data_IF_059934030509
#
_entry.id   IF_059934030509
#
_cell.length_a   1.000
_cell.length_b   1.000
_cell.length_c   1.000
_cell.angle_alpha   90.00
_cell.angle_beta   90.00
_cell.angle_gamma   90.00
#
_symmetry.space_group_name_H-M   'P 1'
#
loop_
_entity.id
_entity.type
_entity.pdbx_description
1 polymer ?
#
# COMPACT_ATOMS: atom_id res chain seq x y z
N UNK A 1 -3.25 -22.77 12.04
CA UNK A 1 -3.37 -21.87 11.00
C UNK A 1 -2.24 -21.17 10.36
N UNK A 2 -1.17 -21.06 11.62
CA UNK A 2 0.28 -20.51 11.43
C UNK A 2 0.96 -21.15 10.94
N UNK A 3 1.11 -22.41 10.62
CA UNK A 3 1.63 -23.33 9.96
C UNK A 3 1.17 -23.45 8.40
N UNK A 4 -0.05 -22.74 7.91
CA UNK A 4 -0.40 -22.97 6.65
C UNK A 4 0.57 -21.43 5.84
N UNK A 5 0.48 -20.38 6.74
CA UNK A 5 1.14 -19.42 6.88
C UNK A 5 2.97 -19.63 6.49
N UNK A 6 3.57 -20.93 7.07
CA UNK A 6 4.34 -20.85 6.83
C UNK A 6 4.70 -21.89 6.00
N UNK A 7 3.82 -22.32 5.82
CA UNK A 7 4.06 -23.65 4.37
C UNK A 7 3.43 -22.74 3.19
N UNK A 8 3.62 -21.70 2.96
CA UNK A 8 3.08 -20.83 2.40
C UNK A 8 4.28 -19.96 2.03
N UNK A 9 5.52 -19.88 2.57
CA UNK A 9 6.77 -19.09 2.93
C UNK A 9 7.42 -20.67 1.68
N UNK A 10 7.77 -22.05 2.32
CA UNK A 10 8.39 -22.52 1.41
C UNK A 10 7.62 -22.97 0.23
N UNK A 11 6.87 -22.73 -0.36
CA UNK A 11 6.47 -22.52 -1.53
C UNK A 11 6.99 -21.84 -2.58
N UNK A 12 7.11 -20.51 -1.65
CA UNK A 12 7.64 -19.54 -2.90
C UNK A 12 9.33 -19.56 -2.81
N UNK A 13 9.95 -20.31 -1.91
CA UNK A 13 11.50 -20.34 -2.07
C UNK A 13 12.13 -21.29 -3.16
N UNK A 14 11.39 -22.30 -3.37
CA UNK A 14 11.55 -23.04 -4.47
C UNK A 14 11.33 -22.84 -6.18
N UNK A 15 11.01 -21.65 -5.96
CA UNK A 15 10.59 -21.43 -7.60
C UNK A 15 11.74 -20.43 -7.83
N UNK A 16 13.52 -21.13 -8.45
CA UNK A 16 14.37 -20.35 -9.08
C UNK A 16 14.93 -21.49 -9.93
N UNK A 17 14.66 -21.41 -11.31
CA UNK A 17 15.48 -21.41 -12.81
C UNK A 17 14.94 -21.55 -13.84
N UNK A 18 15.23 -20.45 -14.31
CA UNK A 18 14.98 -20.43 -16.06
C UNK A 18 15.21 -18.55 -16.26
N UNK A 19 16.06 -18.33 -16.78
CA UNK A 19 16.34 -17.22 -17.51
C UNK A 19 15.75 -17.08 -19.03
N UNK A 20 15.02 -16.34 -19.27
CA UNK A 20 14.47 -15.93 -20.52
C UNK A 20 14.13 -14.18 -20.48
N UNK A 21 14.42 -13.61 -22.09
CA UNK A 21 14.86 -12.32 -22.13
C UNK A 21 13.51 -10.87 -21.81
N UNK A 22 14.22 -10.03 -21.62
CA UNK A 22 14.00 -8.55 -20.35
C UNK A 22 12.91 -7.85 -20.52
N UNK A 23 12.34 -7.45 -21.91
CA UNK A 23 11.60 -6.24 -22.06
C UNK A 23 9.98 -6.36 -22.73
N UNK A 24 9.58 -7.51 -22.73
CA UNK A 24 8.13 -7.44 -23.02
C UNK A 24 7.54 -8.15 -22.04
N UNK A 25 8.61 -9.21 -20.99
CA UNK A 25 7.55 -10.76 -20.40
C UNK A 25 7.52 -9.93 -18.68
N UNK A 26 7.90 -8.69 -17.82
CA UNK A 26 8.14 -8.06 -16.77
C UNK A 26 6.30 -7.84 -16.79
N UNK A 27 5.66 -7.72 -17.36
CA UNK A 27 4.43 -7.06 -17.29
C UNK A 27 3.49 -8.61 -16.72
N UNK A 28 3.68 -9.78 -17.70
CA UNK A 28 2.95 -10.88 -17.33
C UNK A 28 3.05 -11.79 -15.70
N UNK A 29 4.49 -11.73 -15.97
CA UNK A 29 4.81 -12.19 -14.40
C UNK A 29 4.28 -11.81 -13.01
N UNK A 30 4.34 -10.22 -12.88
CA UNK A 30 3.99 -9.61 -11.54
C UNK A 30 2.82 -10.05 -11.20
N UNK A 31 1.73 -10.06 -12.87
CA UNK A 31 0.57 -9.70 -12.91
C UNK A 31 0.22 -11.46 -12.63
N UNK A 32 0.74 -12.31 -13.05
CA UNK A 32 0.46 -13.57 -12.31
C UNK A 32 0.67 -14.08 -11.21
N UNK A 33 1.67 -13.41 -10.59
CA UNK A 33 1.82 -13.71 -8.89
C UNK A 33 1.04 -13.00 -8.31
N UNK A 34 0.39 -12.13 -8.39
CA UNK A 34 -0.80 -11.55 -8.29
C UNK A 34 -1.89 -12.13 -8.15
N UNK A 35 -2.41 -12.96 -9.05
CA UNK A 35 -3.12 -13.70 -9.18
C UNK A 35 -3.24 -14.88 -9.07
N UNK A 36 -1.96 -15.67 -8.62
CA UNK A 36 -1.97 -16.61 -7.86
C UNK A 36 -2.09 -15.98 -6.30
N UNK A 37 -1.53 -15.13 -5.81
CA UNK A 37 -1.51 -14.52 -4.34
C UNK A 37 -3.37 -14.50 -4.53
N UNK A 38 -3.83 -13.94 -5.28
CA UNK A 38 -5.88 -13.66 -5.31
C UNK A 38 -6.37 -14.77 -5.36
N UNK A 39 -6.10 -16.12 -6.05
CA UNK A 39 -6.48 -17.17 -5.95
C UNK A 39 -6.78 -18.03 -4.69
N UNK A 40 -5.34 -17.68 -4.44
CA UNK A 40 -5.04 -19.04 -3.13
C UNK A 40 -6.01 -18.43 -2.11
N UNK A 41 -6.05 -16.53 -1.57
CA UNK A 41 -6.27 -16.43 -0.95
C UNK A 41 -7.82 -16.21 -0.74
N UNK A 42 -8.64 -16.27 -2.04
CA UNK A 42 -9.90 -16.52 -2.56
C UNK A 42 -10.40 -17.99 -2.05
N UNK A 43 -9.49 -19.14 -2.24
CA UNK A 43 -9.54 -20.18 -2.37
C UNK A 43 -10.05 -21.23 -0.61
N UNK A 44 -9.47 -20.15 0.53
CA UNK A 44 -9.69 -20.92 1.58
C UNK A 44 -11.38 -20.52 1.98
N UNK A 45 -11.89 -21.74 2.50
CA UNK A 45 -13.57 -22.04 2.50
C UNK A 45 -13.48 -20.70 4.01
N UNK A 46 -13.11 -20.48 4.63
CA UNK A 46 -13.43 -19.47 5.75
C UNK A 46 -13.50 -17.88 5.40
N UNK A 47 -12.78 -17.97 3.94
CA UNK A 47 -12.27 -16.26 3.75
C UNK A 47 -13.94 -15.98 3.01
N UNK A 48 -14.78 -15.00 3.46
CA UNK A 48 -15.63 -14.09 3.66
C UNK A 48 -15.70 -13.67 1.41
N UNK A 49 -14.55 -13.53 1.60
CA UNK A 49 -14.14 -13.07 -0.13
C UNK A 49 -14.27 -14.24 -1.02
N UNK A 50 -14.97 -13.56 -2.10
CA UNK A 50 -15.28 -14.23 -3.21
C UNK A 50 -14.01 -14.64 -3.81
N UNK A 51 -14.18 -15.79 -5.05
CA UNK A 51 -13.35 -15.72 -6.06
C UNK A 51 -13.27 -14.59 -7.14
N UNK A 52 -12.25 -13.89 -7.06
CA UNK A 52 -11.68 -13.18 -7.67
C UNK A 52 -11.88 -13.19 -9.20
N UNK A 53 -12.76 -12.44 -9.97
CA UNK A 53 -12.88 -12.50 -11.45
C UNK A 53 -11.73 -10.97 -12.20
N UNK A 54 -10.69 -11.12 -12.32
CA UNK A 54 -10.22 -9.74 -12.26
C UNK A 54 -10.07 -9.98 -14.38
N UNK A 55 -9.98 -9.23 -15.23
CA UNK A 55 -10.80 -8.81 -16.51
C UNK A 55 -9.38 -8.29 -17.44
N UNK A 56 -8.43 -8.51 -17.90
CA UNK A 56 -7.18 -8.64 -17.85
C UNK A 56 -7.33 -7.71 -19.79
N UNK A 57 -8.54 -7.72 -20.25
CA UNK A 57 -8.09 -7.53 -21.63
C UNK A 57 -8.70 -6.06 -21.90
N UNK A 58 -8.37 -4.90 -21.64
CA UNK A 58 -8.71 -3.26 -22.01
C UNK A 58 -9.83 -3.64 -22.45
N UNK A 59 -10.97 -2.84 -22.39
CA UNK A 59 -11.97 -2.48 -23.17
C UNK A 59 -11.39 -0.67 -23.95
N UNK A 60 -10.92 -0.03 -23.11
CA UNK A 60 -10.69 1.25 -23.47
C UNK A 60 -9.10 1.58 -22.66
N UNK A 61 -8.53 2.26 -23.38
CA UNK A 61 -7.08 2.77 -23.12
C UNK A 61 -7.16 4.56 -23.09
N UNK A 62 -6.97 4.66 -22.11
CA UNK A 62 -6.93 6.49 -22.27
C UNK A 62 -5.19 7.17 -21.57
N UNK A 63 -4.83 8.18 -22.32
CA UNK A 63 -3.87 9.31 -22.01
C UNK A 63 -3.59 10.32 -21.49
N UNK A 64 -3.07 9.79 -20.02
CA UNK A 64 -3.01 11.76 -19.64
C UNK A 64 -1.52 11.91 -19.40
N UNK A 65 -1.46 13.21 -19.93
CA UNK A 65 -0.10 14.70 -19.99
C UNK A 65 -0.44 15.58 -19.51
N UNK A 66 0.82 16.00 -18.54
CA UNK A 66 0.85 17.61 -18.37
C UNK A 66 0.55 18.60 -19.49
N UNK A 67 1.32 18.08 -20.76
CA UNK A 67 1.06 18.79 -22.25
C UNK A 67 0.16 17.59 -22.57
N UNK A 68 -0.87 17.62 -22.85
CA UNK A 68 -1.84 17.08 -23.72
C UNK A 68 -1.81 17.26 -25.05
N UNK A 69 -1.62 16.07 -25.93
CA UNK A 69 -1.98 16.32 -27.49
C UNK A 69 -3.61 16.14 -27.61
N UNK A 70 -4.03 16.10 -28.77
CA UNK A 70 -5.47 15.69 -29.19
C UNK A 70 -6.23 14.66 -28.84
N UNK A 71 -7.13 14.27 -28.36
CA UNK A 71 -7.55 13.30 -27.51
C UNK A 71 -6.71 12.72 -26.43
N UNK A 72 -5.80 13.75 -25.44
CA UNK A 72 -5.30 13.25 -23.92
C UNK A 72 -6.13 14.04 -23.14
N UNK A 73 -5.90 13.60 -22.24
CA UNK A 73 -6.32 14.29 -20.91
C UNK A 73 -5.36 15.30 -19.69
N UNK A 74 -5.84 16.67 -19.87
CA UNK A 74 -4.48 17.12 -19.06
C UNK A 74 -4.32 17.14 -17.67
N UNK A 75 -5.28 15.98 -17.12
CA UNK A 75 -4.93 15.84 -15.45
C UNK A 75 -6.00 14.21 -15.30
N UNK A 76 -5.49 13.43 -14.45
CA UNK A 76 -5.87 11.88 -14.62
C UNK A 76 -7.60 12.25 -13.53
N UNK A 77 -8.07 13.37 -12.59
CA UNK A 77 -9.08 13.18 -12.08
C UNK A 77 -10.15 13.58 -13.76
N UNK A 78 -10.00 14.05 -14.57
CA UNK A 78 -10.13 14.80 -15.98
C UNK A 78 -10.50 12.80 -16.10
N UNK A 79 -9.69 12.13 -16.78
CA UNK A 79 -9.95 11.34 -17.03
C UNK A 79 -11.18 10.40 -16.76
N UNK A 80 -10.86 10.21 -15.38
CA UNK A 80 -11.65 9.32 -14.59
C UNK A 80 -13.16 9.71 -14.67
N UNK A 81 -13.77 10.98 -14.65
CA UNK A 81 -14.52 11.56 -14.73
C UNK A 81 -15.45 11.58 -16.41
N UNK A 82 -14.28 10.92 -17.43
CA UNK A 82 -15.04 10.93 -18.37
C UNK A 82 -15.50 9.72 -18.69
N UNK A 83 -15.16 8.75 -17.68
CA UNK A 83 -15.50 7.22 -17.77
C UNK A 83 -17.15 7.29 -17.29
N UNK A 84 -17.69 6.46 -17.79
CA UNK A 84 -19.36 6.17 -17.27
C UNK A 84 -19.12 5.72 -15.67
N UNK A 85 -20.27 6.33 -15.15
CA UNK A 85 -20.58 5.44 -13.43
C UNK A 85 -20.07 4.91 -13.44
N UNK A 86 -20.73 3.77 -13.96
CA UNK A 86 -20.83 2.23 -13.70
C UNK A 86 -19.69 1.04 -14.61
N UNK A 87 -18.52 1.22 -14.36
CA UNK A 87 -17.00 0.17 -15.17
C UNK A 87 -17.58 -1.07 -15.07
N UNK A 88 -17.35 -1.56 -16.08
CA UNK A 88 -17.71 -3.21 -16.56
C UNK A 88 -16.51 -3.69 -16.86
N UNK A 89 -15.43 -3.23 -17.33
CA UNK A 89 -14.55 -3.70 -17.73
C UNK A 89 -13.11 -2.73 -17.48
N UNK A 90 -12.07 -3.25 -18.00
CA UNK A 90 -10.55 -3.27 -17.59
C UNK A 90 -10.31 -1.67 -18.17
N UNK A 91 -10.13 -0.81 -17.83
CA UNK A 91 -10.09 0.55 -18.25
C UNK A 91 -8.25 1.05 -18.17
N UNK A 92 -7.71 1.15 -18.70
CA UNK A 92 -6.18 1.36 -18.84
C UNK A 92 -5.79 2.79 -18.92
N UNK A 93 -5.51 3.66 -17.88
CA UNK A 93 -5.18 4.92 -17.75
C UNK A 93 -3.43 5.38 -18.28
N UNK A 94 -2.61 5.27 -19.18
CA UNK A 94 -1.24 5.47 -19.28
C UNK A 94 -0.58 7.00 -18.39
N UNK A 95 0.03 7.31 -18.27
CA UNK A 95 0.12 8.84 -17.40
C UNK A 95 1.78 9.06 -18.08
N UNK A 96 1.65 9.92 -18.42
CA UNK A 96 2.88 10.19 -18.93
C UNK A 96 3.68 10.69 -17.90
N UNK A 97 5.55 10.89 -18.14
CA UNK A 97 6.38 11.58 -17.16
C UNK A 97 5.71 12.58 -16.71
N UNK A 98 5.75 13.47 -15.67
CA UNK A 98 5.29 14.38 -15.22
C UNK A 98 5.01 14.55 -13.62
N UNK A 99 4.71 15.49 -13.34
CA UNK A 99 4.55 15.92 -11.57
C UNK A 99 3.11 16.30 -11.98
N UNK A 100 2.43 15.75 -11.14
CA UNK A 100 0.77 16.03 -11.39
C UNK A 100 -0.14 16.26 -9.81
N UNK A 101 0.11 17.99 -10.07
CA UNK A 101 0.09 18.25 -8.66
C UNK A 101 -2.05 18.30 -8.53
N UNK A 102 -2.66 17.09 -7.69
CA UNK A 102 -4.07 17.13 -8.24
C UNK A 102 -4.17 16.19 -6.80
N UNK A 103 -5.36 16.23 -6.19
CA UNK A 103 -5.81 15.21 -5.30
C UNK A 103 -6.67 14.58 -6.60
N UNK A 104 -6.76 13.30 -5.99
CA UNK A 104 -7.87 12.39 -7.11
C UNK A 104 -8.31 11.09 -6.35
N UNK A 105 -9.78 10.94 -6.92
CA UNK A 105 -10.46 10.08 -6.07
C UNK A 105 -11.23 8.60 -7.27
N UNK A 106 -11.20 7.76 -6.65
CA UNK A 106 -11.92 6.42 -7.82
C UNK A 106 -12.75 5.94 -6.89
N UNK A 107 -13.98 6.45 -7.44
CA UNK A 107 -15.52 6.30 -6.78
C UNK A 107 -15.49 4.30 -6.50
N UNK A 108 -16.52 3.86 -5.64
CA UNK A 108 -16.59 2.57 -5.60
C UNK A 108 -16.81 1.69 -6.68
N UNK A 109 -18.10 2.56 -7.35
CA UNK A 109 -18.75 2.19 -8.83
C UNK A 109 -17.84 2.10 -9.91
N UNK A 110 -16.62 2.44 -10.03
CA UNK A 110 -15.74 2.47 -11.29
C UNK A 110 -14.56 1.26 -11.08
N UNK A 111 -15.00 0.22 -11.22
CA UNK A 111 -14.33 -0.63 -10.76
C UNK A 111 -13.17 -1.21 -11.94
N UNK A 112 -11.89 -1.99 -11.89
CA UNK A 112 -10.92 -2.87 -12.95
C UNK A 112 -10.26 -1.24 -13.66
N UNK A 113 -9.85 -0.58 -13.06
CA UNK A 113 -9.04 0.77 -13.48
C UNK A 113 -7.45 0.24 -13.57
N UNK A 114 -6.97 0.82 -14.21
CA UNK A 114 -5.15 0.28 -14.27
C UNK A 114 -4.85 1.74 -14.72
N UNK A 115 -3.63 2.16 -13.71
CA UNK A 115 -3.02 3.51 -13.98
C UNK A 115 -1.49 2.85 -14.27
N UNK A 116 -0.79 3.00 -15.06
CA UNK A 116 0.41 2.67 -15.60
C UNK A 116 0.61 4.35 -15.87
N UNK A 117 2.01 4.30 -15.04
CA UNK A 117 3.08 5.60 -14.95
C UNK A 117 4.45 5.48 -16.81
N UNK A 118 5.07 6.22 -16.61
CA UNK A 118 6.38 6.07 -17.33
C UNK A 118 7.28 5.56 -16.60
N UNK A 119 7.27 5.31 -15.33
CA UNK A 119 8.19 4.82 -14.08
C UNK A 119 7.78 5.88 -12.72
N UNK A 120 8.32 5.28 -11.96
CA UNK A 120 7.76 5.60 -10.55
C UNK A 120 8.55 6.73 -10.23
N UNK A 121 10.10 6.96 -10.66
CA UNK A 121 10.63 8.07 -10.58
C UNK A 121 10.27 9.34 -11.62
N UNK A 122 9.35 9.19 -12.50
CA UNK A 122 9.07 9.77 -13.67
C UNK A 122 7.53 10.48 -13.42
N UNK A 123 6.84 9.76 -12.84
CA UNK A 123 5.24 9.97 -12.61
C UNK A 123 5.06 9.85 -11.54
N UNK A 124 4.80 11.23 -10.91
CA UNK A 124 4.42 11.92 -10.05
C UNK A 124 2.83 12.17 -9.37
N UNK A 125 2.33 11.54 -8.51
CA UNK A 125 0.90 12.23 -8.34
C UNK A 125 1.01 12.95 -6.78
N UNK A 126 0.73 14.24 -6.51
CA UNK A 126 0.94 15.21 -5.33
C UNK A 126 0.18 16.18 -4.93
N UNK A 127 0.07 15.88 -3.71
CA UNK A 127 -0.71 17.05 -3.07
C UNK A 127 -0.41 17.19 -1.21
N UNK A 128 -1.13 17.72 -0.25
CA UNK A 128 -0.40 18.40 0.29
C UNK A 128 -1.78 18.27 1.61
N UNK A 129 -2.51 17.78 1.78
CA UNK A 129 -3.31 18.32 2.78
C UNK A 129 -3.08 17.09 4.07
N UNK A 130 -3.56 17.84 5.09
CA UNK A 130 -3.59 17.84 6.56
C UNK A 130 -4.22 17.21 7.08
N UNK A 131 -4.65 16.21 8.56
CA UNK A 131 -6.30 15.79 9.03
C UNK A 131 -6.50 16.86 9.38
N UNK A 132 -5.88 18.22 9.87
CA UNK A 132 -6.27 19.14 10.44
C UNK A 132 -6.90 20.49 9.46
N UNK A 133 -6.22 20.22 8.13
CA UNK A 133 -7.11 21.11 7.26
C UNK A 133 -8.41 21.16 7.10
N UNK A 134 -9.07 22.68 7.28
CA UNK A 134 -10.48 22.90 6.99
C UNK A 134 -10.72 23.07 5.89
N UNK A 135 -11.99 22.02 5.47
CA UNK A 135 -12.96 22.43 3.91
C UNK A 135 -14.40 22.57 3.96
N UNK A 136 -15.24 23.26 3.78
CA UNK A 136 -16.51 23.70 3.96
C UNK A 136 -16.72 23.54 5.23
N UNK A 137 -15.96 23.93 6.39
CA UNK A 137 -16.47 24.21 7.84
C UNK A 137 -16.10 23.26 8.19
N UNK A 138 -15.51 21.82 7.97
CA UNK A 138 -15.07 20.29 8.86
C UNK A 138 -13.37 20.19 8.54
N UNK A 139 -13.26 19.85 9.64
CA UNK A 139 -11.20 19.26 9.23
C UNK A 139 -11.84 18.06 8.34
N UNK A 140 -10.47 18.08 7.81
CA UNK A 140 -10.69 16.68 6.85
C UNK A 140 -10.72 15.80 7.13
N UNK A 141 -10.04 15.46 8.38
CA UNK A 141 -9.88 13.93 9.34
C UNK A 141 -8.55 13.38 7.93
N UNK A 142 -7.81 12.15 9.30
CA UNK A 142 -6.90 11.73 7.97
C UNK A 142 -7.58 10.97 6.89
N UNK A 143 -8.78 10.04 7.05
CA UNK A 143 -9.10 9.88 5.54
C UNK A 143 -9.43 10.51 4.74
N UNK A 144 -9.56 11.86 4.80
CA UNK A 144 -9.80 13.29 4.05
C UNK A 144 -8.64 14.02 3.31
N UNK A 145 -7.64 13.72 4.40
CA UNK A 145 -6.45 13.76 3.91
C UNK A 145 -5.71 13.30 3.02
N UNK A 146 -6.18 12.03 2.05
CA UNK A 146 -5.63 11.42 1.29
C UNK A 146 -5.52 12.27 -0.23
N UNK A 147 -4.28 12.08 -0.83
CA UNK A 147 -3.76 12.36 -2.22
C UNK A 147 -4.28 11.71 -3.26
N UNK A 148 -4.61 10.58 -3.04
CA UNK A 148 -4.82 9.87 -3.87
C UNK A 148 -5.87 8.75 -3.01
N UNK A 149 -7.20 8.78 -3.46
CA UNK A 149 -8.45 8.11 -2.72
C UNK A 149 -9.17 6.98 -3.84
N UNK A 150 -8.75 5.45 -3.13
CA UNK A 150 -9.32 4.67 -4.64
C UNK A 150 -10.26 3.73 -3.43
N UNK A 151 -11.22 3.77 -3.96
CA UNK A 151 -12.96 2.99 -3.13
C UNK A 151 -12.97 1.99 -4.14
N UNK A 152 -12.48 2.03 -5.27
CA UNK A 152 -13.10 0.72 -6.34
C UNK A 152 -12.26 -0.29 -6.09
N UNK A 153 -12.76 -1.55 -6.51
CA UNK A 153 -12.30 -2.75 -6.42
C UNK A 153 -11.17 -3.57 -7.64
N UNK A 154 -10.42 -4.27 -7.85
CA UNK A 154 -10.23 -4.75 -8.81
C UNK A 154 -8.76 -3.62 -9.74
N UNK A 155 -8.49 -2.81 -8.92
CA UNK A 155 -7.75 -1.45 -8.42
C UNK A 155 -6.33 -2.14 -9.10
N UNK A 156 -5.29 -1.67 -10.11
CA UNK A 156 -3.93 -1.84 -10.02
C UNK A 156 -3.38 -0.69 -10.38
N UNK A 157 -2.39 -0.25 -9.96
CA UNK A 157 -1.40 0.64 -10.45
C UNK A 157 -0.15 0.35 -10.45
N UNK A 158 1.18 1.08 -11.62
CA UNK A 158 1.86 0.60 -11.79
C UNK A 158 2.70 1.40 -11.96
N UNK A 159 4.28 1.54 -11.61
CA UNK A 159 5.13 2.68 -11.72
C UNK A 159 4.93 4.06 -11.67
N UNK A 160 4.27 4.81 -10.42
CA UNK A 160 3.59 5.80 -10.41
C UNK A 160 4.28 6.10 -8.69
N UNK A 161 4.37 7.08 -8.67
CA UNK A 161 4.82 7.28 -7.30
C UNK A 161 3.05 8.64 -6.55
N UNK A 162 3.10 8.21 -5.54
CA UNK A 162 1.87 9.31 -4.94
C UNK A 162 2.37 9.67 -3.54
N UNK A 163 2.20 10.95 -3.69
CA UNK A 163 2.86 12.26 -2.83
C UNK A 163 1.95 12.79 -1.91
N UNK A 164 1.78 12.64 -0.20
CA UNK A 164 1.47 13.91 0.64
C UNK A 164 2.54 14.78 0.68
N UNK A 165 2.93 16.01 0.27
CA UNK A 165 4.18 16.70 0.24
C UNK A 165 4.07 17.84 1.85
N UNK A 166 3.21 17.71 2.87
CA UNK A 166 2.75 17.95 4.32
C UNK A 166 4.34 18.00 4.76
N UNK A 167 5.12 18.66 5.60
CA UNK A 167 6.27 18.52 6.27
C UNK A 167 5.84 17.51 7.17
N UNK A 168 6.85 17.10 7.78
CA UNK A 168 7.28 16.13 8.71
C UNK A 168 6.82 16.78 10.22
N UNK A 169 5.53 16.18 10.84
CA UNK A 169 5.05 16.95 12.09
C UNK A 169 6.39 17.08 13.27
N UNK A 170 6.04 18.20 14.24
CA UNK A 170 6.93 17.81 15.38
C UNK A 170 6.50 17.03 16.04
N UNK A 171 7.09 15.94 17.06
CA UNK A 171 6.75 14.84 17.47
C UNK A 171 5.63 15.28 18.79
N UNK A 172 4.16 14.63 18.61
CA UNK A 172 3.38 14.97 19.24
C UNK A 172 2.13 16.14 18.89
N UNK A 173 2.67 17.00 17.42
CA UNK A 173 1.54 17.53 16.75
C UNK A 173 0.57 17.01 16.49
N UNK A 174 -0.65 17.73 17.02
CA UNK A 174 -2.41 16.92 16.45
C UNK A 174 -2.59 17.16 15.37
N UNK A 175 -3.99 16.30 14.69
CA UNK A 175 -4.04 16.94 13.12
C UNK A 175 -3.35 16.71 11.92
N UNK A 176 -1.99 16.27 12.32
CA UNK A 176 -0.47 16.67 11.25
C UNK A 176 -0.77 15.36 9.95
N UNK A 177 -1.88 14.26 10.57
CA UNK A 177 -1.61 13.01 9.55
C UNK A 177 -1.92 13.47 8.26
N UNK A 178 -1.19 13.28 7.34
CA UNK A 178 -1.05 13.38 5.59
C UNK A 178 -1.19 12.11 4.58
N UNK A 179 -2.05 11.72 4.50
CA UNK A 179 -1.93 10.09 3.72
C UNK A 179 -1.73 10.69 2.39
N UNK A 180 -0.65 9.72 1.67
CA UNK A 180 -0.33 9.60 0.25
C UNK A 180 -1.39 8.83 -0.37
N UNK A 181 -1.21 8.04 -0.43
CA UNK A 181 -2.53 7.00 -0.90
C UNK A 181 -3.44 6.31 0.41
N UNK A 182 -4.99 6.43 -0.04
CA UNK A 182 -5.54 5.50 0.80
C UNK A 182 -6.64 4.72 -0.08
N UNK A 183 -6.68 3.10 0.58
CA UNK A 183 -6.80 1.72 0.17
C UNK A 183 -8.57 1.28 0.98
N UNK A 184 -9.48 1.75 -0.21
CA UNK A 184 -10.60 1.20 0.81
C UNK A 184 -11.19 -0.21 -0.09
N UNK A 185 -10.99 -1.36 -0.70
CA UNK A 185 -11.81 -1.75 -1.89
C UNK A 185 -11.09 -3.08 -1.95
N UNK A 186 -11.37 -4.05 -2.18
CA UNK A 186 -11.15 -5.45 -2.42
C UNK A 186 -10.70 -5.54 -3.53
N UNK A 187 -9.44 -6.28 -3.40
CA UNK A 187 -8.38 -7.15 -4.39
C UNK A 187 -7.93 -5.76 -5.47
N UNK A 188 -6.75 -4.67 -4.59
CA UNK A 188 -6.18 -4.09 -5.39
C UNK A 188 -4.73 -4.61 -5.54
N UNK A 189 -3.98 -3.93 -6.47
CA UNK A 189 -2.75 -4.67 -6.82
C UNK A 189 -1.86 -3.05 -6.76
N UNK A 190 -0.59 -2.99 -6.46
CA UNK A 190 0.48 -1.68 -6.54
C UNK A 190 1.99 -2.27 -6.92
N UNK A 191 2.32 -1.95 -8.33
CA UNK A 191 3.87 -2.90 -8.63
C UNK A 191 4.60 -1.84 -8.91
N UNK A 192 5.71 -1.60 -8.23
CA UNK A 192 6.77 -0.72 -8.38
C UNK A 192 6.83 0.76 -8.24
N UNK A 193 5.17 0.97 -7.23
CA UNK A 193 4.72 1.99 -6.88
C UNK A 193 5.58 2.49 -5.73
N UNK A 194 5.73 4.20 -5.50
CA UNK A 194 6.53 4.92 -4.57
C UNK A 194 5.50 5.72 -3.49
N UNK A 195 5.37 5.60 -2.50
CA UNK A 195 4.26 5.76 -1.63
C UNK A 195 5.08 7.04 -0.31
N UNK A 196 5.12 8.11 -1.16
CA UNK A 196 5.83 9.43 -0.20
C UNK A 196 5.17 10.17 0.55
N UNK A 197 5.78 10.22 2.26
CA UNK A 197 4.66 11.34 2.70
C UNK A 197 5.62 11.06 4.44
N UNK A 198 4.70 11.53 5.13
CA UNK A 198 5.90 11.28 6.80
C UNK A 198 4.80 10.76 7.74
N UNK A 199 3.69 11.24 8.98
CA UNK A 199 2.89 10.44 9.52
C UNK A 199 2.03 10.02 8.20
N UNK A 200 1.59 8.41 8.44
CA UNK A 200 0.19 8.11 8.01
C UNK A 200 0.21 8.01 6.39
N UNK A 201 1.12 7.85 5.97
CA UNK A 201 1.76 7.95 4.31
C UNK A 201 0.67 6.99 3.63
N UNK A 202 0.82 5.62 4.14
CA UNK A 202 -0.27 4.94 3.14
C UNK A 202 -1.37 4.04 4.06
N UNK A 203 -2.62 4.44 3.89
CA UNK A 203 -4.09 4.36 4.26
C UNK A 203 -4.34 2.93 3.70
N UNK A 204 -3.90 1.99 3.91
CA UNK A 204 -4.24 0.44 3.57
C UNK A 204 -5.47 -0.15 4.32
N UNK A 205 -6.58 0.40 4.05
CA UNK A 205 -7.78 1.12 4.99
C UNK A 205 -8.51 -0.42 5.17
N UNK A 206 -9.05 -0.98 4.22
CA UNK A 206 -9.87 -2.40 3.52
C UNK A 206 -10.16 -2.90 2.91
N UNK A 207 -10.02 -4.07 2.60
CA UNK A 207 -9.85 -5.10 1.57
C UNK A 207 -8.82 -5.72 1.68
N UNK A 208 -8.71 -6.71 0.39
CA UNK A 208 -6.91 -7.42 -0.17
C UNK A 208 -6.08 -6.73 -1.19
N UNK A 209 -5.11 -6.36 0.05
CA UNK A 209 -4.20 -5.67 -1.46
C UNK A 209 -2.69 -6.14 -1.33
N UNK A 210 -2.32 -6.05 -2.66
CA UNK A 210 -0.45 -7.03 -3.09
C UNK A 210 0.35 -5.50 -3.11
N UNK A 211 0.94 -5.01 -2.45
CA UNK A 211 2.17 -4.53 -3.09
C UNK A 211 3.40 -5.10 -3.55
N UNK A 212 4.14 -4.45 -4.51
CA UNK A 212 4.79 -5.61 -5.00
C UNK A 212 6.38 -4.88 -5.53
N UNK A 213 7.46 -4.75 -5.36
CA UNK A 213 8.30 -4.13 -5.59
C UNK A 213 8.46 -2.55 -4.89
N UNK A 214 7.58 -2.17 -3.94
CA UNK A 214 7.38 -0.88 -4.03
C UNK A 214 7.87 -0.60 -2.65
N UNK A 215 7.85 0.88 -2.89
CA UNK A 215 8.72 2.14 -2.20
C UNK A 215 7.84 2.67 -0.97
N UNK A 216 8.10 2.94 0.04
CA UNK A 216 7.37 3.26 0.76
C UNK A 216 7.87 4.13 2.14
N UNK A 217 7.95 5.35 2.11
CA UNK A 217 8.33 6.30 2.88
C UNK A 217 7.74 7.10 3.96
N UNK A 218 8.20 6.90 5.02
CA UNK A 218 7.17 7.53 6.28
C UNK A 218 8.27 7.57 7.77
N UNK A 219 6.81 8.45 9.15
CA UNK A 219 7.87 8.87 9.95
C UNK A 219 6.82 7.74 11.14
N UNK A 220 5.70 7.98 11.33
CA UNK A 220 4.94 7.63 12.50
C UNK A 220 3.18 6.88 11.62
N UNK A 221 3.56 5.94 12.04
CA UNK A 221 2.49 4.79 11.29
C UNK A 221 2.15 4.90 9.59
N UNK A 222 3.56 5.29 9.28
CA UNK A 222 3.19 5.04 8.02
C UNK A 222 2.75 4.01 6.93
N UNK A 223 2.45 2.67 7.72
CA UNK A 223 1.60 2.07 7.02
C UNK A 223 0.36 1.39 8.02
N UNK A 224 -0.66 1.84 7.78
CA UNK A 224 -1.93 1.78 8.68
C UNK A 224 -3.47 1.22 8.16
N UNK A 225 -4.17 1.01 8.75
CA UNK A 225 -5.46 0.48 8.37
C UNK A 225 -5.53 -1.08 9.17
N UNK A 226 -6.85 -1.57 8.38
CA UNK A 226 -7.48 -3.14 8.59
C UNK A 226 -7.18 -4.26 7.13
N UNK A 227 -6.66 -3.63 6.00
CA UNK A 227 -6.12 -4.46 5.12
C UNK A 227 -5.72 -5.75 5.27
N UNK A 228 -6.12 -6.90 4.37
CA UNK A 228 -5.32 -7.66 4.29
C UNK A 228 -4.28 -8.08 3.24
N UNK A 229 -2.95 -7.60 3.69
CA UNK A 229 -2.36 -6.97 2.35
C UNK A 229 -0.75 -8.05 2.74
N UNK A 230 -0.50 -8.25 1.37
CA UNK A 230 0.91 -8.84 1.45
C UNK A 230 2.10 -7.79 0.66
N UNK A 231 2.80 -7.49 1.35
CA UNK A 231 4.31 -6.68 0.55
C UNK A 231 4.63 -7.37 0.16
N UNK A 232 5.84 -7.36 -0.81
CA UNK A 232 5.98 -8.54 -1.01
C UNK A 232 7.91 -7.42 -1.98
N UNK A 233 9.02 -8.08 -2.08
CA UNK A 233 10.38 -6.97 -2.48
C UNK A 233 9.96 -5.38 -2.37
N UNK A 234 9.26 -5.46 -0.97
CA UNK A 234 9.42 -3.72 -1.02
C UNK A 234 10.61 -2.84 0.28
N UNK A 235 10.56 -1.89 -0.50
CA UNK A 235 11.83 -1.00 0.68
C UNK A 235 10.93 -0.15 1.35
N UNK A 236 10.78 -0.17 2.65
CA UNK A 236 10.25 0.58 3.20
C UNK A 236 11.20 1.42 4.58
N UNK A 237 10.94 2.97 4.43
CA UNK A 237 12.06 3.81 4.52
C UNK A 237 11.81 4.73 5.58
N UNK A 238 12.44 4.76 6.93
CA UNK A 238 11.82 5.40 8.39
C UNK A 238 12.72 6.84 8.03
N UNK A 239 11.76 7.88 7.69
CA UNK A 239 12.05 9.65 7.99
C UNK A 239 11.79 10.04 8.84
N UNK A 240 12.40 9.90 9.96
CA UNK A 240 12.29 10.42 11.80
C UNK A 240 13.67 11.12 12.45
N UNK A 241 13.73 12.17 12.94
CA UNK A 241 14.53 12.33 13.68
C UNK A 241 14.50 12.11 14.99
N UNK A 242 13.55 11.53 15.70
CA UNK A 242 13.59 10.52 16.90
C UNK A 242 13.21 9.86 17.15
N UNK A 243 11.28 9.07 17.00
CA UNK A 243 10.75 8.13 17.16
C UNK A 243 9.69 8.03 16.06
N UNK A 244 9.82 6.67 15.59
CA UNK A 244 8.89 6.37 14.20
C UNK A 244 7.73 4.92 14.73
N UNK A 245 6.94 4.80 13.57
CA UNK A 245 6.29 3.48 13.78
C UNK A 245 5.81 3.25 12.44
N UNK A 246 7.00 1.86 12.05
CA UNK A 246 6.48 1.43 10.39
C UNK A 246 4.90 1.20 10.43
N UNK A 247 4.15 0.17 11.31
CA UNK A 247 3.01 0.08 11.07
C UNK A 247 2.21 0.38 12.62
N UNK A 248 0.74 0.83 12.12
CA UNK A 248 -0.68 0.63 12.93
C UNK A 248 -1.53 -0.27 12.53
N UNK A 249 -1.27 -1.45 13.06
CA UNK A 249 -2.61 -2.15 12.26
C UNK A 249 -3.84 -2.51 13.04
N UNK A 250 -5.26 -2.38 12.83
CA UNK A 250 -6.28 -2.16 13.31
C UNK A 250 -7.23 -3.27 13.69
N UNK A 251 -6.76 -4.79 13.62
CA UNK A 251 -7.59 -5.76 13.81
C UNK A 251 -8.35 -5.73 15.00
N UNK A 252 -9.63 -5.39 14.78
CA UNK A 252 -10.61 -5.21 16.19
C UNK A 252 -10.61 -6.73 16.66
N UNK A 253 -10.86 -7.98 15.87
CA UNK A 253 -11.76 -8.87 16.41
C UNK A 253 -10.44 -10.43 15.81
N UNK A 254 -10.53 -11.41 16.56
CA UNK A 254 -10.18 -12.64 16.53
C UNK A 254 -10.12 -13.65 14.96
N UNK A 255 -11.81 -13.33 14.56
CA UNK A 255 -12.70 -13.61 13.91
C UNK A 255 -12.12 -13.12 12.38
N UNK A 256 -11.36 -11.62 12.34
CA UNK A 256 -11.00 -10.93 11.47
C UNK A 256 -9.79 -11.67 10.83
N UNK A 257 -9.95 -11.64 9.31
CA UNK A 257 -8.54 -12.34 8.97
C UNK A 257 -7.68 -11.29 7.72
N UNK A 258 -7.63 -10.04 8.99
CA UNK A 258 -7.20 -8.78 7.79
C UNK A 258 -5.54 -8.76 8.66
N UNK A 259 -4.48 -8.11 8.43
CA UNK A 259 -3.16 -8.10 8.43
C UNK A 259 -2.44 -7.93 7.75
N UNK A 260 -1.10 -7.54 8.59
CA UNK A 260 -0.26 -6.90 6.93
C UNK A 260 1.24 -7.65 7.48
N UNK A 261 1.30 -8.64 6.10
CA UNK A 261 2.67 -9.74 5.71
C UNK A 261 3.55 -8.69 4.91
N UNK A 262 5.20 -8.97 5.41
CA UNK A 262 6.21 -8.36 4.64
C UNK A 262 7.10 -9.52 4.37
N UNK A 263 7.21 -10.02 2.93
CA UNK A 263 7.86 -11.23 2.70
C UNK A 263 9.09 -10.51 1.75
N UNK A 264 11.07 -10.48 2.34
CA UNK A 264 11.69 -10.36 1.23
C UNK A 264 11.71 -8.70 1.48
N UNK A 265 11.42 -7.82 2.16
CA UNK A 265 11.53 -6.66 2.48
C UNK A 265 12.55 -6.19 2.94
N UNK A 266 12.98 -4.87 2.64
CA UNK A 266 14.37 -4.10 3.08
C UNK A 266 13.68 -3.18 4.15
N UNK A 267 14.07 -2.93 5.00
CA UNK A 267 13.51 -1.68 6.63
C UNK A 267 15.09 -1.04 6.62
N UNK A 268 14.87 0.45 6.19
CA UNK A 268 16.02 1.18 6.56
C UNK A 268 15.53 2.52 7.05
N UNK A 269 16.23 3.74 6.92
CA UNK A 269 15.78 5.23 7.63
C UNK A 269 16.45 5.79 8.45
N UNK A 270 16.41 6.25 9.15
CA UNK A 270 16.59 7.23 10.80
C UNK A 270 15.88 7.51 11.66
N UNK A 271 16.64 7.60 12.27
CA UNK A 271 16.27 7.90 13.89
C UNK A 271 16.26 6.34 14.31
N UNK A 272 14.58 6.74 15.60
CA UNK A 272 14.31 5.14 16.41
C UNK A 272 13.23 4.60 15.74
N UNK A 273 12.79 3.60 15.41
CA UNK A 273 12.30 3.17 14.30
C UNK A 273 11.11 1.68 15.30
N UNK A 274 9.93 1.73 15.77
CA UNK A 274 9.01 0.50 15.73
C UNK A 274 8.24 0.05 15.04
N UNK A 275 8.33 -1.03 14.73
CA UNK A 275 8.13 -2.06 13.76
C UNK A 275 6.80 -1.89 13.49
N UNK A 276 5.85 -1.84 14.91
CA UNK A 276 4.12 -1.06 14.65
C UNK A 276 3.90 -0.77 16.28
N UNK A 277 2.98 -0.43 16.00
CA UNK A 277 2.40 -0.01 17.11
C UNK A 277 0.31 -0.46 17.06
N UNK A 278 0.23 -1.20 18.33
CA UNK A 278 -1.09 -2.22 18.22
C UNK A 278 -2.63 -0.74 18.24
N UNK A 279 -2.48 -0.66 16.74
CA UNK A 279 -3.79 0.51 17.19
C UNK A 279 -5.21 -0.58 17.17
N UNK A 280 -5.51 -1.92 16.89
CA UNK A 280 -6.42 -2.78 17.32
C UNK A 280 -6.31 -3.68 17.88
N UNK A 281 -7.24 -4.30 18.91
CA UNK A 281 -6.54 -5.06 20.11
C UNK A 281 -6.57 -6.56 19.52
N UNK A 282 -6.27 -6.63 18.41
CA UNK A 282 -6.17 -8.19 17.81
C UNK A 282 -4.84 -8.07 16.42
N UNK A 283 -4.19 -6.62 16.85
CA UNK A 283 -3.26 -6.19 15.35
C UNK A 283 -2.66 -7.28 15.24
N UNK A 284 -2.50 -7.49 13.64
CA UNK A 284 -1.66 -8.49 13.20
C UNK A 284 -0.57 -8.28 12.68
N UNK A 285 0.82 -7.98 12.61
CA UNK A 285 1.77 -7.81 11.89
C UNK A 285 3.04 -9.19 11.71
N UNK A 286 3.46 -9.49 10.58
CA UNK A 286 4.41 -10.33 9.89
C UNK A 286 5.30 -10.31 9.38
N UNK A 287 6.43 -10.28 9.87
CA UNK A 287 7.91 -9.84 8.89
C UNK A 287 8.31 -11.53 8.40
N UNK A 288 8.97 -11.36 7.63
CA UNK A 288 9.66 -12.85 6.97
C UNK A 288 10.18 -12.37 6.20
N UNK A 289 11.61 -12.90 6.16
CA UNK A 289 12.73 -13.11 5.08
C UNK A 289 13.21 -11.15 5.10
N UNK A 290 12.77 -10.17 6.01
CA UNK A 290 12.78 -9.39 6.10
C UNK A 290 14.47 -8.62 6.46
N UNK A 291 14.82 -7.91 5.90
CA UNK A 291 16.52 -7.12 6.31
C UNK A 291 15.55 -5.93 7.10
N UNK A 292 16.67 -5.84 8.24
CA UNK A 292 16.07 -4.40 9.32
C UNK A 292 17.36 -3.95 9.73
N UNK A 293 17.34 -2.50 9.48
CA UNK A 293 18.68 -1.96 9.83
C UNK A 293 18.64 -1.35 11.22
N UNK A 294 19.55 -0.83 11.82
CA UNK A 294 20.06 -0.69 13.20
C UNK A 294 19.09 0.00 13.55
N UNK A 295 18.10 1.02 13.16
CA UNK A 295 17.23 1.68 13.44
C UNK A 295 16.31 1.09 14.28
N UNK A 296 16.06 -0.06 13.96
CA UNK A 296 14.51 -0.87 14.56
C UNK A 296 15.06 -0.88 16.12
N UNK A 297 14.34 -0.43 17.27
CA UNK A 297 14.41 -0.20 18.63
C UNK A 297 14.50 -1.76 19.39
N UNK A 298 14.96 -1.88 20.22
CA UNK A 298 15.67 -3.43 21.11
C UNK A 298 14.10 -4.05 21.52
N UNK A 299 13.20 -3.10 22.01
CA UNK A 299 11.69 -3.66 22.31
C UNK A 299 11.12 -4.24 21.24
N UNK A 300 11.49 -3.64 19.26
CA UNK A 300 10.88 -3.76 17.83
C UNK A 300 9.44 -3.18 17.91
N UNK A 301 8.46 -3.62 18.88
CA UNK A 301 6.90 -3.42 19.42
C UNK A 301 6.49 -2.10 20.26
N UNK A 302 5.13 -1.44 20.37
CA UNK A 302 4.94 -0.18 21.09
C UNK A 302 2.94 -0.58 21.21
N UNK A 303 3.13 -1.13 22.86
CA UNK A 303 1.82 -1.42 22.80
C UNK A 303 0.87 -0.31 23.46
N UNK A 304 1.58 0.77 23.04
CA UNK A 304 0.54 2.28 23.32
C UNK A 304 0.36 2.26 24.74
N UNK A 305 1.40 1.39 25.90
CA UNK A 305 1.48 1.86 27.21
C UNK A 305 0.58 0.90 27.85
N UNK A 306 -0.46 0.01 26.85
CA UNK A 306 -1.36 -1.05 27.70
C UNK A 306 -0.68 -2.07 27.96
N UNK A 307 -0.08 -2.41 29.03
CA UNK A 307 0.73 -3.72 29.36
C UNK A 307 -0.06 -4.89 29.07
N UNK A 308 -1.75 -4.63 29.55
CA UNK A 308 -2.46 -6.09 29.51
C UNK A 308 -3.00 -6.66 28.11
N UNK A 309 -2.91 -5.74 26.89
CA UNK A 309 -2.95 -6.28 25.18
C UNK A 309 -2.19 -6.97 24.95
N UNK A 310 -1.13 -7.31 25.28
CA UNK A 310 0.36 -7.75 24.98
C UNK A 310 -0.33 -9.83 24.07
N UNK A 311 -1.22 -10.08 24.86
CA UNK A 311 -1.34 -11.65 24.63
C UNK A 311 -2.31 -11.74 23.63
N UNK A 312 -3.03 -10.60 23.30
CA UNK A 312 -3.96 -10.59 22.09
C UNK A 312 -3.82 -10.27 21.24
N UNK A 313 -2.52 -9.58 21.27
CA UNK A 313 -1.66 -8.94 19.79
C UNK A 313 -1.32 -9.87 19.42
N UNK A 314 -0.82 -10.28 18.16
CA UNK A 314 0.09 -11.29 17.09
C UNK A 314 1.07 -10.32 16.68
N UNK A 315 2.27 -10.51 17.08
CA UNK A 315 3.60 -10.19 16.68
C UNK A 315 4.53 -11.14 16.59
N UNK A 316 4.42 -11.40 15.29
CA UNK A 316 5.70 -12.59 15.12
C UNK A 316 6.59 -12.14 13.46
N UNK A 317 7.90 -11.83 14.50
CA UNK A 317 8.87 -11.76 13.68
C UNK A 317 9.53 -13.49 13.19
N UNK A 318 9.34 -13.98 11.76
CA UNK A 318 9.85 -15.19 11.44
C UNK A 318 10.60 -15.09 10.77
N UNK A 319 11.77 -15.65 11.00
CA UNK A 319 13.03 -14.91 10.85
C UNK A 319 13.48 -13.85 10.27
N UNK A 320 14.72 -12.97 10.95
CA UNK A 320 15.09 -11.79 11.01
C UNK A 320 16.81 -12.29 10.39
N UNK A 321 16.78 -12.21 9.38
CA UNK A 321 18.47 -12.42 8.98
C UNK A 321 19.22 -10.79 9.56
N UNK A 322 19.57 -11.10 10.92
CA UNK A 322 20.46 -9.84 11.65
C UNK A 322 21.77 -10.07 10.89
N UNK A 323 22.17 -9.22 9.72
CA UNK A 323 23.29 -9.64 9.57
C UNK A 323 24.62 -8.38 10.71
N UNK A 324 25.53 -9.28 11.32
CA UNK A 324 26.12 -8.59 12.27
C UNK A 324 27.12 -7.88 11.56
N UNK A 325 27.26 -6.26 12.28
CA UNK A 325 28.50 -5.49 11.63
C UNK A 325 28.63 -4.69 13.17
#
# INVERSE_FOLDING_TARGET
MVLKLLFLMLLFLNANSLSMPETFNGFLVHEEDYLKWLKHMGSFKHSLFQKAKNKFKPCLTMKVSSKPRSGEFPTLQKAINSLPVINNCRVVISISAGTYREKVEIPATMAYITLQGAGADKTIIEWGDTADRVENGRQLGTFGSATFAVNSPYFIAKDITFKNKAPLPPSGALGKQAVALRISADTAAFISCKFIGAQDTLYDHIGRHYFKKCYIEGSVDFIFGNGLSLYEDCHLHAVTTSFGALTAQKRQSFLEETGFSFVNCRITGSGALYLGRAWGNFSRVVFAYTYMDKIITPRGWYDWGRQEQRDDCIFWPVQVLRTRS
#
